data_IF_200027950857
#
_entry.id   IF_200027950857
#
_cell.length_a   1.000
_cell.length_b   1.000
_cell.length_c   1.000
_cell.angle_alpha   90.00
_cell.angle_beta   90.00
_cell.angle_gamma   90.00
#
_symmetry.space_group_name_H-M   'P 1'
#
loop_
_entity.id
_entity.type
_entity.pdbx_description
1 polymer ?
#
# COMPACT_ATOMS: atom_id res chain seq x y z
N UNK A 1 -8.30 51.91 17.65
CA UNK A 1 -8.67 50.44 16.23
C UNK A 1 -8.07 49.03 16.90
N UNK A 2 -8.77 47.94 17.18
CA UNK A 2 -8.04 46.71 17.22
C UNK A 2 -7.59 46.10 16.15
N UNK A 3 -6.56 45.13 15.83
CA UNK A 3 -6.08 44.84 15.13
C UNK A 3 -5.87 43.12 15.62
N UNK A 4 -6.64 42.05 14.89
CA UNK A 4 -6.99 40.88 15.79
C UNK A 4 -6.03 40.44 15.11
N UNK A 5 -5.76 39.56 15.53
CA UNK A 5 -5.13 38.00 14.90
C UNK A 5 -5.56 37.34 14.02
N UNK A 6 -4.60 36.35 13.06
CA UNK A 6 -5.47 35.94 12.03
C UNK A 6 -6.37 35.09 12.71
N UNK A 7 -7.67 34.90 11.99
CA UNK A 7 -8.17 33.67 12.49
C UNK A 7 -9.66 34.24 13.54
N UNK A 8 -9.46 35.40 14.00
CA UNK A 8 -10.20 36.00 14.92
C UNK A 8 -10.64 37.63 14.45
N UNK A 9 -11.90 38.09 14.43
CA UNK A 9 -12.81 38.80 14.13
C UNK A 9 -13.90 39.38 15.31
N UNK A 10 -14.57 40.25 14.92
CA UNK A 10 -14.88 41.28 15.90
C UNK A 10 -14.07 42.77 16.45
N UNK A 11 -14.95 43.45 16.97
CA UNK A 11 -14.29 44.57 17.40
C UNK A 11 -13.02 44.43 18.33
N UNK A 12 -13.25 43.63 18.97
CA UNK A 12 -12.52 43.18 20.45
C UNK A 12 -11.68 41.83 20.41
N UNK A 13 -11.60 41.48 18.82
CA UNK A 13 -11.03 40.22 18.48
C UNK A 13 -11.97 38.60 19.21
N UNK A 14 -13.23 39.21 19.53
CA UNK A 14 -14.03 38.17 20.49
C UNK A 14 -14.96 36.71 19.50
N UNK A 15 -14.66 36.72 18.24
CA UNK A 15 -14.82 35.86 17.44
C UNK A 15 -14.03 34.52 16.82
N UNK A 16 -14.30 33.79 16.26
CA UNK A 16 -13.63 32.80 15.80
C UNK A 16 -13.86 31.68 14.97
N UNK A 17 -13.60 31.29 13.77
CA UNK A 17 -14.09 29.81 13.47
C UNK A 17 -14.40 28.27 14.94
N UNK A 18 -14.86 27.75 14.32
CA UNK A 18 -15.01 26.58 15.59
C UNK A 18 -13.71 26.28 15.72
N UNK A 19 -13.03 26.00 16.71
CA UNK A 19 -11.79 25.58 17.61
C UNK A 19 -11.46 24.26 18.15
N UNK A 20 -10.87 23.93 17.92
CA UNK A 20 -9.76 22.65 19.01
C UNK A 20 -8.81 23.23 19.55
N UNK A 21 -8.10 22.51 20.95
CA UNK A 21 -7.01 23.45 21.66
C UNK A 21 -6.84 24.75 21.35
N UNK A 22 -8.14 26.04 21.95
CA UNK A 22 -7.84 27.37 21.78
C UNK A 22 -7.32 27.97 20.35
N UNK A 23 -7.29 27.26 19.29
CA UNK A 23 -6.60 27.66 17.68
C UNK A 23 -7.85 28.17 16.56
N UNK A 24 -8.05 28.76 16.25
CA UNK A 24 -9.09 28.74 15.03
C UNK A 24 -9.06 27.88 14.28
N UNK A 25 -10.14 26.84 13.83
CA UNK A 25 -9.47 26.01 12.48
C UNK A 25 -8.89 24.82 13.20
N UNK A 26 -9.09 24.08 14.41
CA UNK A 26 -7.96 23.91 15.03
C UNK A 26 -6.32 23.50 14.85
N UNK A 27 -6.29 24.94 13.94
CA UNK A 27 -4.84 24.80 13.22
C UNK A 27 -4.32 24.44 12.24
N UNK A 28 -5.45 23.88 11.56
CA UNK A 28 -5.47 23.32 10.01
C UNK A 28 -6.59 23.94 9.21
N UNK A 29 -6.39 24.71 9.31
CA UNK A 29 -6.99 25.72 8.15
C UNK A 29 -7.34 27.13 8.48
N UNK A 30 -7.85 27.85 7.48
CA UNK A 30 -8.15 29.71 7.38
C UNK A 30 -9.06 29.81 7.84
N UNK A 31 -9.83 30.31 8.94
CA UNK A 31 -11.13 31.06 9.05
C UNK A 31 -11.40 32.27 8.48
N UNK A 32 -12.68 32.07 7.89
CA UNK A 32 -12.99 33.28 6.64
C UNK A 32 -14.59 33.49 6.51
N UNK A 33 -15.12 34.96 6.32
CA UNK A 33 -16.27 35.10 6.46
C UNK A 33 -16.77 35.18 5.40
N UNK A 34 -17.53 33.70 4.86
CA UNK A 34 -18.53 33.33 3.75
C UNK A 34 -19.77 33.11 4.39
N UNK A 35 -20.44 34.34 4.37
CA UNK A 35 -22.02 34.69 4.83
C UNK A 35 -22.18 33.72 6.43
N UNK A 36 -20.96 33.45 7.17
CA UNK A 36 -20.49 33.46 8.51
C UNK A 36 -19.41 33.12 8.43
N UNK A 37 -18.89 32.96 9.63
CA UNK A 37 -17.30 32.34 10.54
C UNK A 37 -17.46 30.82 9.92
N UNK A 38 -16.61 30.63 8.87
CA UNK A 38 -16.19 29.43 8.30
C UNK A 38 -14.80 28.66 8.62
N UNK A 39 -14.52 27.60 8.46
CA UNK A 39 -13.27 27.23 8.06
C UNK A 39 -12.41 26.63 7.08
N UNK A 40 -11.84 27.59 6.31
CA UNK A 40 -11.68 26.77 5.20
C UNK A 40 -9.95 25.28 5.59
N UNK A 41 -10.53 24.80 4.92
CA UNK A 41 -8.87 23.22 5.77
C UNK A 41 -7.98 23.39 4.79
N UNK A 42 -6.92 23.00 5.14
CA UNK A 42 -5.67 22.70 4.72
C UNK A 42 -6.03 21.09 3.90
N UNK A 43 -5.45 20.98 2.97
CA UNK A 43 -5.77 19.63 2.32
C UNK A 43 -5.92 18.41 2.92
N UNK A 44 -5.23 18.37 4.10
CA UNK A 44 -5.01 17.28 4.87
C UNK A 44 -5.94 17.02 6.05
N UNK A 45 -6.74 18.27 5.90
CA UNK A 45 -8.01 18.13 7.16
C UNK A 45 -9.65 18.43 6.60
N UNK A 46 -10.12 17.53 7.36
CA UNK A 46 -11.84 17.74 6.64
C UNK A 46 -12.62 18.04 8.13
N UNK A 47 -13.91 18.75 8.29
CA UNK A 47 -14.68 18.65 9.06
C UNK A 47 -15.25 20.38 8.98
N UNK A 48 -15.39 20.49 9.81
CA UNK A 48 -16.52 22.24 9.88
C UNK A 48 -15.73 23.15 10.74
N UNK A 49 -14.68 22.02 11.77
CA UNK A 49 -13.31 22.87 12.78
C UNK A 49 -12.35 22.35 12.00
N UNK A 50 -11.75 21.53 10.62
CA UNK A 50 -10.46 21.12 9.94
C UNK A 50 -9.90 20.01 11.25
N UNK A 51 -10.68 19.44 12.21
CA UNK A 51 -10.36 18.43 13.26
C UNK A 51 -9.95 17.33 12.88
N UNK A 52 -10.56 16.69 11.50
CA UNK A 52 -10.51 15.34 11.06
C UNK A 52 -9.07 14.99 10.22
N UNK A 53 -8.23 14.36 10.48
CA UNK A 53 -7.05 14.04 9.51
C UNK A 53 -7.22 13.27 8.07
N UNK A 54 -7.35 13.10 7.01
CA UNK A 54 -7.46 12.71 5.77
C UNK A 54 -6.80 11.23 6.00
N UNK A 55 -7.22 10.27 5.92
CA UNK A 55 -6.10 9.08 5.44
C UNK A 55 -5.18 9.62 4.33
N UNK A 56 -3.72 9.14 4.43
CA UNK A 56 -2.71 8.80 3.51
C UNK A 56 -1.81 7.97 4.40
N UNK A 57 -0.90 7.45 3.22
CA UNK A 57 0.36 6.54 3.99
C UNK A 57 1.28 6.93 4.75
N UNK A 58 1.56 7.94 5.05
CA UNK A 58 2.28 8.58 6.13
C UNK A 58 2.24 10.20 6.18
N UNK A 59 2.81 10.51 7.05
CA UNK A 59 2.44 12.20 7.81
C UNK A 59 2.82 13.23 6.77
N UNK A 60 3.85 12.87 5.97
CA UNK A 60 4.45 13.88 4.64
C UNK A 60 3.81 13.58 3.04
N UNK A 61 2.82 12.58 3.16
CA UNK A 61 2.32 12.48 1.86
C UNK A 61 0.90 12.96 1.69
N UNK A 62 0.26 12.94 0.42
CA UNK A 62 -0.82 14.06 0.08
C UNK A 62 -2.08 12.94 0.77
N UNK A 63 -2.89 13.87 0.78
CA UNK A 63 -4.15 13.05 1.50
C UNK A 63 -4.27 12.11 0.29
N UNK A 64 -5.18 10.78 0.53
CA UNK A 64 -5.60 9.57 0.00
C UNK A 64 -4.38 9.49 -1.02
N UNK A 65 -3.56 9.38 -0.87
CA UNK A 65 -1.66 9.27 -1.39
C UNK A 65 -1.75 9.74 -2.68
N UNK A 66 -2.27 10.49 -3.02
CA UNK A 66 -2.43 11.33 -4.34
C UNK A 66 -3.53 10.57 -4.99
N UNK A 67 -4.12 10.13 -4.42
CA UNK A 67 -4.87 9.18 -5.65
C UNK A 67 -6.17 9.21 -5.20
N UNK A 68 -6.93 10.31 -4.94
CA UNK A 68 -8.33 10.31 -4.57
C UNK A 68 -8.77 12.14 -3.56
N UNK A 69 -9.81 12.07 -3.96
CA UNK A 69 -10.11 12.85 -2.91
C UNK A 69 -10.62 13.08 -1.49
N UNK A 70 -10.40 13.54 -0.59
CA UNK A 70 -11.09 13.12 0.91
C UNK A 70 -12.03 13.76 1.51
N UNK A 71 -12.84 13.34 2.00
CA UNK A 71 -13.98 14.08 2.58
C UNK A 71 -14.28 13.45 3.75
N UNK A 72 -15.82 14.42 4.55
CA UNK A 72 -15.90 13.63 5.48
C UNK A 72 -17.50 12.93 5.44
N UNK A 73 -17.24 11.83 5.91
CA UNK A 73 -18.71 10.70 6.08
C UNK A 73 -18.80 10.78 7.71
N UNK A 74 -19.75 11.50 7.94
CA UNK A 74 -20.54 11.20 9.32
C UNK A 74 -19.63 12.24 10.43
N UNK A 75 -18.66 11.13 11.04
CA UNK A 75 -17.18 11.61 11.88
C UNK A 75 -15.83 11.33 11.27
N UNK A 76 -15.89 10.62 10.16
CA UNK A 76 -14.74 9.90 9.69
C UNK A 76 -14.13 10.58 8.76
N UNK A 77 -13.21 11.15 8.16
CA UNK A 77 -12.62 11.29 6.98
C UNK A 77 -12.90 10.33 6.43
N UNK A 78 -12.43 10.07 4.91
CA UNK A 78 -13.00 9.07 3.60
C UNK A 78 -12.19 9.48 2.70
N UNK A 79 -11.64 8.34 2.12
CA UNK A 79 -11.20 8.48 0.53
C UNK A 79 -11.95 8.30 -0.29
N UNK A 80 -12.16 9.10 -1.51
CA UNK A 80 -12.76 8.70 -2.53
C UNK A 80 -11.63 8.46 -3.96
N UNK A 81 -11.21 7.03 -4.59
CA UNK A 81 -9.88 7.09 -5.02
C UNK A 81 -10.14 7.01 -6.57
N UNK A 82 -9.24 7.68 -7.54
CA UNK A 82 -9.50 7.92 -8.82
C UNK A 82 -8.41 6.86 -9.74
N UNK A 83 -9.95 6.45 -10.55
CA UNK A 83 -9.74 5.70 -11.37
C UNK A 83 -9.47 4.41 -10.80
N UNK A 84 -8.68 3.30 -11.02
CA UNK A 84 -8.48 1.97 -10.22
C UNK A 84 -7.39 1.85 -9.28
N UNK A 85 -7.06 3.07 -8.56
CA UNK A 85 -6.68 3.09 -7.37
C UNK A 85 -7.32 2.24 -6.09
N UNK A 86 -7.39 1.84 -4.92
CA UNK A 86 -7.82 1.20 -3.87
C UNK A 86 -7.38 1.05 -2.59
N UNK A 87 -7.94 0.21 -1.39
CA UNK A 87 -7.74 0.79 -0.66
C UNK A 87 -8.62 1.79 0.09
N UNK A 88 -8.31 1.91 1.76
CA UNK A 88 -8.89 2.88 2.74
C UNK A 88 -7.78 4.49 2.08
N UNK A 89 -7.03 4.70 1.92
CA UNK A 89 -5.77 5.97 1.35
C UNK A 89 -5.27 5.58 0.12
N UNK A 90 -6.28 4.95 -0.76
CA UNK A 90 -5.93 5.27 -2.12
C UNK A 90 -4.61 5.04 -2.13
N UNK A 91 -3.84 3.87 -1.76
CA UNK A 91 -2.21 3.74 -2.22
C UNK A 91 -2.29 2.92 -2.80
N UNK A 92 -3.26 1.19 -3.07
CA UNK A 92 -2.77 0.31 -3.74
C UNK A 92 -3.80 0.59 -5.15
N UNK A 93 -2.78 -0.20 -6.13
CA UNK A 93 -3.11 -0.38 -7.92
C UNK A 93 -2.76 -1.65 -8.04
N UNK A 94 -3.35 -2.52 -8.42
CA UNK A 94 -3.35 -4.29 -8.75
C UNK A 94 -1.86 -3.94 -9.86
N UNK A 95 -1.97 -3.07 -11.07
CA UNK A 95 -0.22 -3.25 -12.07
C UNK A 95 0.81 -2.33 -11.04
N UNK A 96 0.84 -2.06 -10.16
CA UNK A 96 1.80 -1.19 -9.80
C UNK A 96 2.21 -1.91 -8.59
N UNK A 97 1.12 -1.78 -7.03
CA UNK A 97 1.83 -1.86 -5.84
C UNK A 97 1.82 -3.30 -6.23
N UNK A 98 1.06 -4.25 -6.66
CA UNK A 98 1.22 -6.18 -6.35
C UNK A 98 1.79 -6.58 -8.12
N UNK A 99 2.52 -5.56 -8.39
CA UNK A 99 3.73 -6.11 -9.43
C UNK A 99 2.96 -6.64 -10.66
N UNK A 100 1.68 -6.43 -11.09
CA UNK A 100 0.75 -7.84 -11.52
C UNK A 100 0.50 -8.85 -11.97
N UNK A 101 0.71 -9.65 -10.42
CA UNK A 101 1.06 -10.55 -9.89
C UNK A 101 0.05 -11.11 -8.90
N UNK A 102 -1.42 -9.76 -8.68
CA UNK A 102 -1.59 -10.29 -7.57
C UNK A 102 -3.15 -9.20 -7.47
N UNK A 103 -3.63 -9.03 -6.60
CA UNK A 103 -4.73 -7.85 -6.09
C UNK A 103 -4.43 -7.31 -5.16
N UNK A 104 -5.12 -5.69 -5.13
CA UNK A 104 -5.05 -5.06 -3.87
C UNK A 104 -5.83 -5.73 -2.73
N UNK A 105 -5.57 -5.60 -1.73
CA UNK A 105 -6.54 -6.06 -0.62
C UNK A 105 -7.08 -5.31 -0.16
N UNK A 106 -8.72 -5.75 -0.36
CA UNK A 106 -9.27 -4.21 -0.34
C UNK A 106 -9.38 -3.86 1.53
N UNK A 107 -9.63 -5.16 2.41
CA UNK A 107 -9.29 -5.04 3.64
C UNK A 107 -7.71 -4.58 3.77
N UNK A 108 -6.97 -3.98 3.39
CA UNK A 108 -5.87 -3.41 4.09
C UNK A 108 -6.25 -2.20 4.84
N UNK A 109 -5.39 -2.16 5.88
CA UNK A 109 -6.00 -1.08 7.18
C UNK A 109 -4.32 -0.19 7.58
N UNK A 110 -3.33 -0.77 6.83
CA UNK A 110 -1.96 -0.36 7.33
C UNK A 110 -0.96 -1.45 8.36
N UNK A 111 -1.78 -2.50 8.60
CA UNK A 111 -0.97 -3.64 9.61
C UNK A 111 -0.91 -4.73 8.76
N UNK A 112 -1.45 -5.11 7.99
CA UNK A 112 -1.55 -6.37 6.82
C UNK A 112 -1.37 -6.17 6.12
N UNK A 113 -0.99 -7.33 4.73
CA UNK A 113 -0.20 -6.88 3.33
C UNK A 113 -1.73 -6.09 2.83
N UNK A 114 -0.51 -5.23 1.97
CA UNK A 114 -1.17 -4.89 0.83
C UNK A 114 -1.81 -4.95 -0.53
N UNK A 115 -1.18 -6.32 -0.83
CA UNK A 115 -1.71 -7.33 -1.88
C UNK A 115 -2.12 -8.94 -1.73
N UNK A 116 -2.40 -9.29 -2.19
CA UNK A 116 -3.50 -11.01 -1.86
C UNK A 116 -2.51 -11.05 -4.00
N UNK A 117 -1.17 -11.52 -3.50
CA UNK A 117 -1.01 -12.47 -4.35
C UNK A 117 -1.57 -13.67 -5.24
N UNK A 118 -1.57 -13.85 -6.15
CA UNK A 118 -1.43 -14.96 -7.11
C UNK A 118 -0.45 -16.18 -6.98
N UNK A 119 -1.46 -17.19 -7.33
CA UNK A 119 -0.58 -18.56 -7.15
C UNK A 119 0.98 -18.23 -7.31
N UNK A 120 1.27 -19.30 -5.88
CA UNK A 120 3.07 -19.36 -6.34
C UNK A 120 3.35 -17.82 -5.86
N UNK A 121 2.71 -17.03 -5.86
CA UNK A 121 3.82 -15.76 -5.54
C UNK A 121 3.73 -15.24 -4.29
N UNK A 122 4.85 -14.64 -3.55
CA UNK A 122 4.83 -14.18 -2.30
C UNK A 122 5.56 -12.85 -2.06
N UNK A 123 5.79 -11.78 -0.86
CA UNK A 123 5.97 -11.00 -0.58
C UNK A 123 5.23 -9.60 -0.75
N UNK A 124 5.06 -8.38 -0.06
CA UNK A 124 3.85 -7.80 0.34
C UNK A 124 4.01 -7.08 -0.70
N UNK A 125 4.03 -7.07 -1.62
CA UNK A 125 3.97 -6.34 -3.46
C UNK A 125 3.67 -7.75 -4.50
N UNK A 126 4.09 -8.58 -4.12
CA UNK A 126 3.97 -10.09 -4.38
C UNK A 126 5.44 -9.83 -5.90
N UNK A 127 6.24 -9.93 -5.13
CA UNK A 127 7.82 -9.39 -5.92
C UNK A 127 8.43 -10.46 -5.95
N UNK A 128 7.89 -11.89 -5.49
CA UNK A 128 9.25 -12.85 -5.71
C UNK A 128 8.14 -14.35 -5.49
N UNK A 129 8.46 -15.39 -5.94
CA UNK A 129 7.93 -16.54 -5.95
C UNK A 129 8.01 -17.41 -4.12
N UNK A 130 6.70 -18.23 -3.85
CA UNK A 130 6.87 -18.84 -2.91
C UNK A 130 7.92 -20.06 -3.34
N UNK A 131 8.29 -20.33 -1.37
CA UNK A 131 9.49 -21.30 -1.48
C UNK A 131 9.45 -22.58 -2.23
N UNK A 132 10.64 -22.73 -2.73
CA UNK A 132 10.76 -24.00 -3.74
C UNK A 132 9.95 -23.62 -4.97
N UNK A 133 8.89 -22.82 -5.71
CA UNK A 133 8.63 -22.29 -6.87
C UNK A 133 9.83 -20.86 -7.72
N UNK A 134 10.31 -21.38 -8.85
CA UNK A 134 11.23 -20.57 -9.65
C UNK A 134 10.69 -19.80 -11.21
N UNK A 135 11.62 -19.34 -11.74
CA UNK A 135 10.93 -18.40 -12.89
C UNK A 135 10.37 -17.36 -12.40
N UNK A 136 10.56 -16.59 -13.92
CA UNK A 136 10.13 -15.39 -13.87
C UNK A 136 8.28 -15.04 -13.56
N UNK A 137 7.22 -16.18 -13.62
CA UNK A 137 6.08 -16.56 -13.61
C UNK A 137 5.84 -17.66 -12.19
N UNK A 138 6.86 -17.76 -11.75
CA UNK A 138 6.71 -18.75 -10.19
C UNK A 138 6.40 -20.04 -10.60
N UNK A 139 6.13 -20.64 -11.84
CA UNK A 139 5.74 -22.04 -12.21
C UNK A 139 6.52 -23.20 -12.79
N UNK A 140 7.49 -22.73 -12.07
CA UNK A 140 8.45 -24.11 -12.61
C UNK A 140 8.66 -24.62 -10.74
N UNK A 141 8.18 -25.54 -10.24
CA UNK A 141 8.84 -26.41 -8.49
C UNK A 141 10.46 -26.98 -8.47
N UNK A 142 10.63 -26.78 -7.86
CA UNK A 142 11.61 -27.44 -7.35
C UNK A 142 12.23 -27.88 -5.81
N UNK A 143 11.73 -28.43 -5.39
CA UNK A 143 12.15 -28.96 -4.14
C UNK A 143 13.51 -29.54 -4.08
N UNK A 144 14.73 -28.94 -3.32
CA UNK A 144 16.14 -29.28 -3.09
C UNK A 144 16.09 -30.68 -1.52
N UNK A 145 15.01 -31.27 -1.00
CA UNK A 145 14.82 -32.11 -0.20
C UNK A 145 13.91 -32.85 -0.58
N UNK A 146 13.13 -32.95 -1.56
CA UNK A 146 11.73 -33.99 -1.49
C UNK A 146 10.77 -34.01 -0.97
N UNK A 147 10.69 -32.99 0.12
CA UNK A 147 9.65 -32.91 1.18
C UNK A 147 8.52 -32.83 0.87
N UNK A 148 8.31 -31.88 -0.38
CA UNK A 148 6.70 -31.93 -1.13
C UNK A 148 5.84 -33.01 -1.87
N UNK A 149 4.75 -32.89 -1.85
CA UNK A 149 4.11 -33.92 -2.97
C UNK A 149 3.18 -33.13 -3.86
N UNK A 150 3.75 -32.17 -4.23
CA UNK A 150 4.20 -31.69 -6.01
C UNK A 150 4.68 -32.08 -6.69
N UNK A 151 3.86 -32.02 -7.77
CA UNK A 151 4.77 -32.84 -9.38
C UNK A 151 5.85 -32.00 -9.53
N UNK A 152 6.94 -32.00 -9.95
CA UNK A 152 8.00 -30.92 -10.05
C UNK A 152 9.59 -32.08 -9.95
N UNK A 153 9.86 -31.24 -10.20
CA UNK A 153 11.76 -31.54 -9.81
C UNK A 153 12.48 -31.53 -8.40
N UNK A 154 13.15 -32.78 -7.75
CA UNK A 154 13.02 -32.55 -6.41
C UNK A 154 14.85 -33.38 -6.57
N UNK A 155 15.69 -32.73 -5.61
CA UNK A 155 17.02 -32.80 -5.58
C UNK A 155 17.33 -34.14 -4.51
N UNK A 156 16.35 -34.79 -3.97
CA UNK A 156 16.23 -35.44 -2.95
C UNK A 156 17.60 -35.09 -1.54
N UNK A 157 17.46 -33.99 -1.39
CA UNK A 157 19.20 -34.13 -0.20
C UNK A 157 20.42 -33.64 -0.71
N UNK A 158 20.28 -34.00 -2.65
CA UNK A 158 21.95 -34.20 -3.01
C UNK A 158 22.14 -33.17 -4.14
N UNK A 159 21.80 -32.15 -3.91
CA UNK A 159 21.98 -31.08 -4.86
C UNK A 159 20.99 -30.04 -4.32
N UNK A 160 21.56 -28.66 -5.54
CA UNK A 160 20.53 -27.50 -5.20
C UNK A 160 20.07 -27.64 -6.54
N UNK A 161 18.53 -26.49 -6.16
CA UNK A 161 17.68 -26.45 -7.50
C UNK A 161 18.68 -25.10 -8.37
N UNK A 162 18.70 -24.68 -9.47
CA UNK A 162 18.99 -24.06 -10.29
C UNK A 162 18.04 -23.26 -11.60
N UNK A 163 17.65 -22.41 -11.24
CA UNK A 163 16.95 -21.93 -13.04
C UNK A 163 18.37 -21.89 -14.47
N UNK A 164 17.79 -22.46 -14.93
CA UNK A 164 18.85 -21.82 -16.29
C UNK A 164 17.57 -21.22 -17.23
N UNK A 165 17.95 -20.41 -17.29
CA UNK A 165 17.74 -19.51 -18.51
C UNK A 165 18.22 -19.29 -19.87
N UNK A 166 17.85 -19.34 -20.83
CA UNK A 166 18.29 -19.40 -22.20
C UNK A 166 17.48 -18.29 -22.79
N UNK A 167 17.67 -17.66 -24.50
CA UNK A 167 16.91 -16.71 -24.90
C UNK A 167 15.49 -16.66 -24.92
N UNK A 168 14.87 -18.25 -24.68
CA UNK A 168 13.39 -18.24 -25.25
C UNK A 168 12.93 -18.78 -24.22
N UNK A 169 13.01 -19.78 -23.29
CA UNK A 169 12.83 -20.51 -22.42
C UNK A 169 13.59 -20.73 -20.68
N UNK A 170 12.90 -21.01 -20.01
CA UNK A 170 13.19 -20.56 -18.18
C UNK A 170 13.33 -22.29 -17.98
N UNK A 171 14.39 -23.10 -17.40
CA UNK A 171 13.99 -24.31 -17.19
C UNK A 171 14.64 -24.74 -15.46
N UNK A 172 13.97 -25.36 -14.89
CA UNK A 172 14.72 -25.63 -13.39
C UNK A 172 15.25 -27.18 -13.90
N UNK A 173 16.86 -26.99 -13.11
CA UNK A 173 17.46 -28.60 -13.05
C UNK A 173 17.91 -28.65 -11.49
N UNK A 174 18.12 -29.87 -10.97
CA UNK A 174 19.31 -30.49 -9.71
C UNK A 174 20.29 -29.95 -10.12
N UNK A 175 21.38 -29.20 -9.57
CA UNK A 175 23.01 -29.10 -9.85
C UNK A 175 23.28 -30.55 -8.23
N UNK A 176 23.83 -31.25 -8.77
CA UNK A 176 24.03 -32.50 -7.94
C UNK A 176 25.58 -31.58 -6.72
N UNK A 177 25.77 -32.36 -5.87
CA UNK A 177 27.11 -32.05 -5.03
C UNK A 177 28.04 -33.33 -5.72
N UNK A 178 29.49 -32.66 -5.79
CA UNK A 178 30.67 -33.23 -6.71
C UNK A 178 30.33 -34.72 -6.36
N UNK A 179 29.76 -35.55 -5.36
CA UNK A 179 29.79 -36.50 -5.26
C UNK A 179 28.90 -37.54 -5.76
N UNK A 180 27.76 -36.81 -6.33
CA UNK A 180 26.26 -37.39 -6.81
C UNK A 180 26.59 -36.99 -8.38
N UNK A 181 27.64 -37.86 -9.40
CA UNK A 181 26.87 -37.90 -10.31
C UNK A 181 25.54 -38.31 -10.97
N UNK A 182 24.64 -37.21 -11.97
CA UNK A 182 23.39 -38.05 -12.36
C UNK A 182 23.49 -38.95 -13.28
N UNK A 183 23.38 -39.92 -12.69
CA UNK A 183 22.75 -41.30 -13.45
C UNK A 183 22.19 -41.14 -14.65
N UNK A 184 22.33 -40.43 -15.27
CA UNK A 184 21.36 -40.59 -16.81
C UNK A 184 21.75 -41.91 -17.48
N UNK A 185 20.42 -42.42 -17.33
CA UNK A 185 20.09 -43.90 -18.48
C UNK A 185 20.78 -45.25 -17.88
N UNK A 186 19.49 -45.61 -17.91
CA UNK A 186 19.55 -46.99 -19.03
C UNK A 186 17.98 -47.93 -18.93
#
# INVERSE_FOLDING_TARGET
QCVCYPGYFGQSCEQSCGSNNDKPCSGHGNCQVLGGLQCVCDAHHVGVNCSVKCPGRDIISSPCSDHGSCFLNNTEAVCTCDGNWKTYDCSCKDEYTCSGRGSCNEAYDGTNDICICDEHFDGNHCERCEKNWWGSDCNLYCDPYGTSSATGITCHGHGACELQVTASTEVIVCKCQSNYESTRDQ
#
